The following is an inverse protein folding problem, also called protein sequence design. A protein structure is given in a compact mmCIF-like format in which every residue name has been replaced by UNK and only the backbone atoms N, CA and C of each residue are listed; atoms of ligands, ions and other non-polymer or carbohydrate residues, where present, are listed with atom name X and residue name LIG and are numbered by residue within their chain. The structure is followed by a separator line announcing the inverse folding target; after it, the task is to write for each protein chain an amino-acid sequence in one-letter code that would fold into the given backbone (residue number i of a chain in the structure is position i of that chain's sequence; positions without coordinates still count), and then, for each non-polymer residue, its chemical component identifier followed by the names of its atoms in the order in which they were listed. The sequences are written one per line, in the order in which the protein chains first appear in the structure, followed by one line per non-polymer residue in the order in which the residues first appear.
data_IF_592273534675
#
_entry.id   IF_592273534675
#
_cell.length_a   1.000
_cell.length_b   1.000
_cell.length_c   1.000
_cell.angle_alpha   90.00
_cell.angle_beta   90.00
_cell.angle_gamma   90.00
#
_symmetry.space_group_name_H-M   'P 1'
#
loop_
_entity.id
_entity.type
_entity.pdbx_description
1 polymer ?
#
# COMPACT_ATOMS: atom_id res chain seq x y z
N UNK A 1 19.16 -8.94 -0.12
CA UNK A 1 19.48 -9.97 0.51
C UNK A 1 19.34 -11.23 0.23
N UNK A 2 17.76 -10.93 0.83
CA UNK A 2 16.55 -12.04 0.80
C UNK A 2 15.99 -12.10 -0.30
N UNK A 3 15.65 -11.44 -0.83
CA UNK A 3 15.76 -11.72 -2.24
C UNK A 3 16.56 -12.34 -3.01
N UNK A 4 17.79 -12.06 -2.84
CA UNK A 4 19.12 -12.86 -3.63
C UNK A 4 18.89 -14.47 -2.97
N UNK A 5 18.56 -14.57 -1.34
CA UNK A 5 18.97 -15.62 -0.60
C UNK A 5 17.76 -16.46 -1.32
N UNK A 6 16.44 -16.03 -1.22
CA UNK A 6 15.16 -16.66 -1.74
C UNK A 6 15.56 -17.62 -3.19
N UNK A 7 16.14 -16.54 -4.52
CA UNK A 7 16.71 -16.87 -5.39
C UNK A 7 17.24 -17.96 -5.43
N UNK A 8 18.48 -17.81 -4.23
CA UNK A 8 19.64 -18.83 -3.97
C UNK A 8 19.04 -20.50 -3.55
N UNK A 9 18.15 -20.40 -2.95
CA UNK A 9 17.86 -21.49 -2.19
C UNK A 9 16.71 -21.68 -3.65
N UNK A 10 16.34 -20.93 -4.54
CA UNK A 10 15.20 -21.76 -5.52
C UNK A 10 16.19 -22.20 -6.43
N UNK A 11 17.90 -21.55 -6.94
CA UNK A 11 18.56 -22.73 -7.70
C UNK A 11 18.99 -24.06 -7.01
N UNK A 12 19.02 -23.97 -5.42
CA UNK A 12 19.35 -25.19 -5.12
C UNK A 12 17.96 -26.42 -5.64
N UNK A 13 16.48 -26.03 -5.73
CA UNK A 13 15.53 -26.89 -6.13
C UNK A 13 16.24 -26.82 -7.85
N UNK A 14 16.27 -25.83 -8.07
CA UNK A 14 16.97 -26.53 -10.06
C UNK A 14 17.56 -27.26 -10.20
N UNK A 15 18.77 -28.20 -9.37
CA UNK A 15 19.69 -29.37 -9.15
C UNK A 15 19.21 -30.39 -9.13
N UNK A 16 17.90 -30.87 -8.93
CA UNK A 16 16.87 -31.64 -8.27
C UNK A 16 16.30 -32.24 -9.59
N UNK A 17 15.90 -31.44 -10.49
CA UNK A 17 14.77 -31.39 -11.61
C UNK A 17 15.90 -31.65 -12.96
N UNK A 18 16.51 -32.80 -13.10
CA UNK A 18 17.73 -32.61 -14.17
C UNK A 18 16.22 -33.62 -15.16
N UNK A 19 15.83 -32.71 -16.67
CA UNK A 19 15.50 -33.30 -17.47
C UNK A 19 14.01 -33.51 -17.67
N UNK A 20 12.96 -32.74 -17.79
CA UNK A 20 11.92 -32.90 -18.45
C UNK A 20 11.60 -31.53 -18.75
N UNK A 21 11.00 -30.73 -20.16
CA UNK A 21 10.48 -29.59 -20.38
C UNK A 21 9.70 -28.70 -19.63
N UNK A 22 10.10 -28.31 -18.03
CA UNK A 22 8.81 -28.07 -17.30
C UNK A 22 8.60 -26.69 -17.59
N UNK A 23 7.47 -26.34 -17.38
CA UNK A 23 6.63 -24.97 -17.36
C UNK A 23 7.63 -24.49 -15.84
N UNK A 24 8.42 -23.59 -16.33
CA UNK A 24 8.83 -22.93 -14.67
C UNK A 24 7.48 -22.50 -14.21
N UNK A 25 7.29 -22.53 -12.84
CA UNK A 25 6.13 -22.33 -11.75
C UNK A 25 6.63 -20.94 -11.70
N UNK A 26 5.25 -19.94 -12.22
CA UNK A 26 5.18 -18.49 -12.01
C UNK A 26 5.38 -18.53 -10.30
N UNK A 27 5.92 -17.44 -9.73
CA UNK A 27 5.68 -16.68 -8.52
C UNK A 27 4.65 -15.31 -8.62
N UNK A 28 4.16 -15.17 -7.48
CA UNK A 28 3.89 -13.77 -7.32
C UNK A 28 4.43 -13.22 -6.02
N UNK A 29 5.62 -11.97 -6.44
CA UNK A 29 5.70 -11.32 -5.35
C UNK A 29 5.33 -10.13 -5.16
N UNK A 30 4.14 -10.09 -4.15
CA UNK A 30 3.94 -8.42 -3.78
C UNK A 30 4.60 -8.22 -2.89
N UNK A 31 4.81 -7.24 -2.88
CA UNK A 31 5.95 -6.08 -2.09
C UNK A 31 5.29 -4.84 -1.83
N UNK A 32 5.18 -4.42 -0.07
CA UNK A 32 4.54 -2.95 0.25
C UNK A 32 5.70 -2.41 -0.15
N UNK A 33 5.09 -0.91 -0.11
CA UNK A 33 6.30 -0.14 -0.66
C UNK A 33 6.76 0.83 0.46
N UNK A 34 5.61 2.01 1.00
CA UNK A 34 5.81 2.63 2.17
C UNK A 34 6.67 2.04 3.29
N UNK A 35 8.01 1.74 3.71
CA UNK A 35 8.73 1.71 4.63
C UNK A 35 9.38 -0.36 4.44
N UNK A 36 9.06 -0.90 2.81
CA UNK A 36 8.97 -1.72 2.66
C UNK A 36 10.26 -1.87 1.57
N UNK A 37 9.78 -1.64 0.50
CA UNK A 37 10.55 -1.18 -1.06
C UNK A 37 11.28 0.18 -0.88
N UNK A 38 10.30 1.13 -0.29
CA UNK A 38 11.02 2.20 -0.49
C UNK A 38 12.25 2.54 0.74
N UNK A 39 13.12 2.97 0.51
CA UNK A 39 14.16 3.88 1.30
C UNK A 39 13.65 5.24 2.13
N UNK A 40 14.74 5.33 2.53
CA UNK A 40 14.13 6.46 3.99
C UNK A 40 14.28 8.39 2.80
N UNK A 41 14.58 7.78 1.67
CA UNK A 41 13.89 8.90 0.59
C UNK A 41 13.02 8.65 -0.52
N UNK A 42 12.57 7.61 -0.09
CA UNK A 42 11.54 7.26 -1.29
C UNK A 42 11.75 6.89 -2.57
N UNK A 43 12.99 6.25 -2.43
CA UNK A 43 13.57 5.36 -3.85
C UNK A 43 13.87 4.29 -4.11
N UNK A 44 13.88 3.68 -4.71
CA UNK A 44 14.31 1.79 -4.54
C UNK A 44 15.77 1.82 -5.13
N UNK A 45 16.40 1.55 -4.12
CA UNK A 45 18.03 1.01 -4.39
C UNK A 45 18.64 0.59 -6.28
N UNK A 46 19.47 0.85 -6.67
CA UNK A 46 19.72 -0.04 -7.66
C UNK A 46 19.69 -1.45 -7.76
N UNK A 47 20.39 -2.06 -6.27
CA UNK A 47 20.73 -3.41 -6.51
C UNK A 47 19.21 -3.99 -5.87
N UNK A 48 17.68 -3.41 -5.61
CA UNK A 48 16.54 -3.99 -5.18
C UNK A 48 16.07 -4.01 -6.60
N UNK A 49 15.75 -2.58 -7.59
CA UNK A 49 15.85 -2.72 -9.44
C UNK A 49 15.66 -4.00 -9.75
N UNK A 50 17.38 -4.12 -9.82
CA UNK A 50 18.19 -4.94 -10.62
C UNK A 50 17.90 -6.19 -10.05
N UNK A 51 17.68 -6.83 -8.78
CA UNK A 51 16.79 -8.20 -8.13
C UNK A 51 15.27 -8.05 -8.85
N UNK A 52 14.29 -7.33 -8.45
CA UNK A 52 13.18 -7.57 -9.12
C UNK A 52 12.44 -7.52 -10.95
N UNK A 53 14.07 -6.76 -11.54
CA UNK A 53 13.34 -6.43 -12.70
C UNK A 53 14.25 -7.93 -13.64
N UNK A 54 14.88 -8.51 -12.97
CA UNK A 54 15.81 -10.16 -12.89
C UNK A 54 14.26 -11.00 -13.09
N UNK A 55 13.42 -11.10 -11.90
CA UNK A 55 12.30 -12.10 -11.44
C UNK A 55 11.82 -11.46 -12.55
N UNK A 56 11.19 -10.52 -12.94
CA UNK A 56 10.01 -10.35 -13.91
C UNK A 56 10.73 -10.98 -15.25
N UNK A 57 11.79 -10.76 -16.00
CA UNK A 57 12.64 -11.48 -16.54
C UNK A 57 12.70 -12.84 -16.66
N UNK A 58 12.31 -13.39 -15.49
CA UNK A 58 12.65 -14.95 -15.57
C UNK A 58 10.79 -15.46 -15.77
N UNK A 59 9.91 -14.46 -15.49
CA UNK A 59 8.61 -14.59 -15.79
C UNK A 59 7.40 -14.63 -14.66
N UNK A 60 8.89 -14.25 -13.46
CA UNK A 60 7.51 -14.22 -12.26
C UNK A 60 6.88 -12.23 -12.25
N UNK A 61 5.91 -12.59 -11.71
CA UNK A 61 5.10 -11.71 -11.18
C UNK A 61 5.58 -10.44 -10.01
N UNK A 62 6.16 -9.28 -10.23
CA UNK A 62 6.38 -8.65 -9.09
C UNK A 62 4.86 -7.74 -9.32
N UNK A 63 4.40 -7.61 -7.84
CA UNK A 63 3.44 -7.29 -8.20
C UNK A 63 3.36 -5.96 -6.34
N UNK A 64 3.19 -4.50 -6.66
CA UNK A 64 3.08 -3.31 -5.77
C UNK A 64 2.06 -3.78 -5.21
N UNK A 65 2.27 -3.54 -4.06
CA UNK A 65 1.01 -3.70 -2.70
C UNK A 65 0.85 -3.04 -1.36
N UNK A 66 0.21 -1.51 -2.08
CA UNK A 66 0.14 -0.38 -1.48
C UNK A 66 -1.01 0.14 -1.09
N UNK A 67 -1.46 0.97 -0.05
CA UNK A 67 -1.98 2.09 0.22
C UNK A 67 -2.29 3.16 -0.88
N UNK A 68 -1.57 3.08 -1.26
CA UNK A 68 -1.29 3.77 -2.49
C UNK A 68 -2.70 4.18 -3.62
N UNK A 69 -3.15 4.84 -4.25
CA UNK A 69 -3.63 4.58 -5.47
C UNK A 69 -2.89 4.68 -6.94
N UNK A 70 -3.23 4.31 -7.93
CA UNK A 70 -2.14 4.01 -9.21
C UNK A 70 -1.25 5.23 -9.74
N UNK A 71 -2.18 6.18 -9.44
CA UNK A 71 -1.34 7.39 -9.97
C UNK A 71 0.07 7.88 -9.10
N UNK A 72 -0.47 7.63 -7.46
CA UNK A 72 0.48 7.86 -6.63
C UNK A 72 1.76 6.75 -6.52
N UNK A 73 1.49 5.63 -7.31
CA UNK A 73 3.51 5.12 -7.38
C UNK A 73 3.87 5.65 -7.55
N UNK A 74 5.30 5.67 -6.95
CA UNK A 74 6.11 6.62 -7.46
C UNK A 74 6.88 5.97 -8.71
N UNK A 75 7.48 6.87 -9.36
CA UNK A 75 8.25 6.67 -10.61
C UNK A 75 9.09 5.90 -10.92
N UNK A 76 9.95 5.66 -9.60
CA UNK A 76 11.12 4.72 -9.52
C UNK A 76 10.59 3.10 -9.68
N UNK A 77 9.14 3.16 -9.70
CA UNK A 77 8.83 1.78 -9.72
C UNK A 77 8.26 1.50 -11.09
N UNK A 78 7.98 2.51 -11.77
CA UNK A 78 8.18 2.48 -13.64
C UNK A 78 8.56 2.42 -13.92
N UNK A 79 9.54 2.04 -14.14
CA UNK A 79 10.93 1.62 -14.51
C UNK A 79 10.85 0.33 -14.68
N UNK A 80 10.74 -0.71 -13.56
CA UNK A 80 10.69 -1.53 -13.74
C UNK A 80 10.01 -2.26 -15.16
N UNK A 81 10.05 -2.46 -16.28
CA UNK A 81 9.81 -3.03 -17.44
C UNK A 81 8.96 -4.43 -17.31
N UNK A 82 7.89 -4.75 -17.44
CA UNK A 82 6.91 -5.87 -17.56
C UNK A 82 5.84 -5.81 -16.43
N UNK A 83 6.14 -4.85 -15.48
CA UNK A 83 5.09 -4.75 -14.37
C UNK A 83 3.61 -5.19 -14.86
N UNK A 84 2.71 -6.01 -14.49
CA UNK A 84 1.51 -6.14 -15.33
C UNK A 84 0.14 -6.03 -13.93
N UNK A 85 0.71 -5.96 -12.79
CA UNK A 85 0.13 -6.26 -11.63
C UNK A 85 -0.14 -5.33 -10.62
N UNK A 86 -0.92 -4.39 -10.37
CA UNK A 86 -0.60 -3.30 -8.93
C UNK A 86 -1.68 -4.14 -8.08
N UNK A 87 -1.55 -4.04 -6.50
CA UNK A 87 -2.73 -3.71 -5.49
C UNK A 87 -2.64 -2.79 -5.10
N UNK A 88 -3.72 -1.96 -5.15
CA UNK A 88 -3.52 -0.75 -4.94
C UNK A 88 -4.70 -0.27 -3.66
N UNK A 89 -4.80 0.72 -2.82
CA UNK A 89 -5.54 1.22 -1.73
C UNK A 89 -6.19 -0.12 -0.90
N UNK A 90 -5.03 -0.30 -0.80
CA UNK A 90 -5.29 -1.23 0.30
C UNK A 90 -6.07 -2.43 0.05
N UNK A 91 -5.45 -3.08 -1.11
CA UNK A 91 -6.77 -3.85 -1.74
C UNK A 91 -7.82 -3.98 -2.04
N UNK A 92 -8.50 -2.59 -1.85
CA UNK A 92 -9.73 -2.39 -3.01
C UNK A 92 -9.94 -2.37 -4.09
N UNK A 93 -8.36 -2.53 -4.91
CA UNK A 93 -8.22 -1.97 -6.01
C UNK A 93 -7.20 -3.40 -6.65
N UNK A 94 -7.18 -3.65 -7.66
CA UNK A 94 -6.68 -4.63 -8.45
C UNK A 94 -6.37 -4.12 -10.01
N UNK A 95 -5.25 -3.50 -10.50
CA UNK A 95 -5.12 -3.10 -11.95
C UNK A 95 -4.23 -4.21 -12.47
N UNK A 96 -4.94 -4.51 -14.22
CA UNK A 96 -4.21 -4.97 -14.90
C UNK A 96 -3.39 -3.83 -15.84
N UNK A 97 -2.35 -3.32 -15.54
CA UNK A 97 -1.47 -2.44 -16.11
C UNK A 97 -1.61 -2.52 -18.19
N UNK A 98 -1.54 -3.86 -18.45
CA UNK A 98 -1.47 -3.98 -19.87
C UNK A 98 -2.78 -3.44 -20.42
N UNK A 99 -3.74 -4.14 -19.86
CA UNK A 99 -5.08 -3.14 -20.32
C UNK A 99 -5.57 -1.78 -19.77
N UNK A 100 -4.92 -1.81 -19.09
CA UNK A 100 -4.96 -0.29 -17.91
C UNK A 100 -7.12 -0.29 -17.33
N UNK A 101 -6.84 -1.43 -16.62
CA UNK A 101 -8.49 -1.65 -16.54
C UNK A 101 -8.25 -2.04 -14.86
N UNK A 102 -9.42 -2.48 -14.20
CA UNK A 102 -9.36 -2.76 -12.57
C UNK A 102 -10.35 -3.84 -12.59
N UNK A 103 -9.51 -4.80 -12.41
CA UNK A 103 -9.77 -6.39 -13.10
C UNK A 103 -10.40 -6.95 -11.24
N UNK A 104 -10.19 -5.88 -10.20
CA UNK A 104 -11.19 -5.83 -9.41
C UNK A 104 -11.27 -4.56 -8.60
N UNK A 105 -12.31 -4.37 -8.04
CA UNK A 105 -13.01 -3.15 -7.11
C UNK A 105 -13.94 -3.85 -6.43
N UNK A 106 -13.36 -2.76 -4.84
CA UNK A 106 -14.35 -2.66 -4.04
C UNK A 106 -14.66 -1.28 -3.20
N UNK A 107 -15.76 -0.76 -3.55
CA UNK A 107 -16.59 0.62 -2.89
C UNK A 107 -16.45 0.70 -1.42
N UNK A 108 -16.48 1.68 -0.91
CA UNK A 108 -17.31 2.28 0.18
C UNK A 108 -18.60 2.02 0.43
N UNK A 109 -18.94 1.72 1.23
CA UNK A 109 -21.02 1.45 1.21
C UNK A 109 -21.23 2.96 0.81
N UNK A 110 -22.31 3.14 -0.02
CA UNK A 110 -22.91 4.52 -0.25
C UNK A 110 -23.29 5.07 0.47
N UNK A 111 -22.68 6.78 0.96
CA UNK A 111 -23.12 7.65 2.02
C UNK A 111 -22.32 7.73 3.20
N UNK A 112 -21.03 6.07 3.17
CA UNK A 112 -20.32 6.26 4.54
C UNK A 112 -19.12 7.01 4.66
N UNK A 113 -18.65 6.98 3.28
CA UNK A 113 -17.86 8.50 3.32
C UNK A 113 -18.21 9.89 3.77
N UNK A 114 -19.55 10.04 3.27
CA UNK A 114 -20.13 11.24 3.69
C UNK A 114 -20.44 11.70 5.19
N UNK A 115 -21.17 10.37 5.89
CA UNK A 115 -21.38 10.17 7.28
C UNK A 115 -19.53 10.30 7.71
N UNK A 116 -18.83 9.82 7.80
CA UNK A 116 -17.49 9.54 8.82
C UNK A 116 -16.92 11.31 8.53
N UNK A 117 -17.00 12.16 7.37
CA UNK A 117 -16.41 13.48 7.79
C UNK A 117 -17.37 14.28 8.37
N UNK A 118 -18.63 13.86 8.17
CA UNK A 118 -19.74 14.89 9.29
C UNK A 118 -19.42 14.44 10.30
N UNK A 119 -18.64 13.20 10.66
CA UNK A 119 -18.78 13.10 11.61
C UNK A 119 -17.43 13.95 12.73
N UNK A 120 -16.46 13.97 11.80
CA UNK A 120 -15.13 14.17 12.18
C UNK A 120 -15.78 16.18 12.05
N UNK A 121 -16.44 16.69 11.24
CA UNK A 121 -17.12 17.90 11.43
C UNK A 121 -17.21 18.46 12.78
N UNK A 122 -18.53 17.85 13.30
CA UNK A 122 -19.15 17.50 14.07
C UNK A 122 -18.59 17.27 15.77
N UNK A 123 -17.03 16.76 15.27
CA UNK A 123 -16.52 16.79 16.75
C UNK A 123 -15.86 17.97 17.11
N UNK A 124 -15.83 18.76 16.29
CA UNK A 124 -15.21 20.23 16.56
C UNK A 124 -13.64 19.99 16.61
N UNK A 125 -13.15 19.38 16.09
CA UNK A 125 -11.69 19.16 15.97
C UNK A 125 -11.14 19.94 14.81
N UNK A 126 -9.93 20.47 14.92
CA UNK A 126 -9.21 21.71 14.00
C UNK A 126 -8.05 20.97 13.44
N UNK A 127 -7.60 21.36 12.01
CA UNK A 127 -6.35 20.77 11.82
C UNK A 127 -6.41 20.00 11.11
N UNK A 128 -7.12 19.45 10.02
CA UNK A 128 -7.49 18.02 9.49
C UNK A 128 -7.84 18.11 8.13
N UNK A 129 -7.28 17.58 7.38
CA UNK A 129 -7.60 17.29 5.73
C UNK A 129 -8.09 15.96 5.22
N UNK A 130 -8.98 15.15 4.45
CA UNK A 130 -9.38 14.31 4.16
C UNK A 130 -8.97 14.22 2.51
N UNK A 131 -8.93 12.89 2.00
CA UNK A 131 -8.72 12.52 0.57
C UNK A 131 -9.50 11.72 0.80
N UNK A 132 -10.25 11.69 -1.03
CA UNK A 132 -10.89 10.31 -1.11
C UNK A 132 -10.25 9.42 -2.61
N UNK A 133 -9.92 8.64 -2.20
CA UNK A 133 -9.31 7.33 -3.88
C UNK A 133 -10.96 6.72 -4.33
N UNK A 134 -10.99 7.39 -5.75
CA UNK A 134 -11.93 7.05 -6.61
C UNK A 134 -11.65 6.95 -7.99
N UNK A 135 -11.73 5.47 -8.16
CA UNK A 135 -11.61 5.06 -10.08
C UNK A 135 -10.09 5.51 -9.86
N UNK A 136 -9.03 5.54 -9.07
CA UNK A 136 -7.79 5.68 -9.37
C UNK A 136 -7.29 6.67 -9.25
N UNK A 137 -8.16 7.80 -8.69
CA UNK A 137 -7.66 8.73 -8.47
C UNK A 137 -7.98 9.53 -7.21
N UNK A 138 -6.87 10.28 -6.64
CA UNK A 138 -6.86 10.88 -5.29
C UNK A 138 -7.43 12.36 -5.21
N UNK A 139 -8.63 12.66 -4.82
CA UNK A 139 -9.26 13.70 -4.26
C UNK A 139 -9.19 14.32 -3.11
N UNK A 140 -9.55 15.79 -3.04
CA UNK A 140 -8.94 16.57 -2.00
C UNK A 140 -10.02 17.70 -2.27
N UNK A 141 -10.35 18.60 -1.40
CA UNK A 141 -10.88 19.84 -1.01
C UNK A 141 -10.01 20.87 -1.25
N UNK A 142 -10.41 21.76 -1.95
CA UNK A 142 -9.90 22.34 -2.71
C UNK A 142 -8.64 23.46 -1.85
N UNK A 143 -10.09 24.09 -0.79
CA UNK A 143 -8.89 24.57 0.40
C UNK A 143 -7.91 23.74 1.19
N UNK A 144 -7.61 22.25 1.47
CA UNK A 144 -6.78 21.87 1.76
C UNK A 144 -5.44 21.85 0.82
N UNK A 145 -5.42 22.42 -0.20
CA UNK A 145 -4.09 22.64 -1.08
C UNK A 145 -3.43 23.82 0.03
N UNK A 146 -4.23 24.97 0.12
CA UNK A 146 -3.54 26.05 0.98
C UNK A 146 -3.92 25.96 2.24
N UNK A 147 -4.31 25.00 2.68
CA UNK A 147 -3.75 24.45 4.57
C UNK A 147 -2.21 23.82 4.23
N UNK A 148 -2.07 22.41 3.55
CA UNK A 148 -1.58 22.21 3.46
C UNK A 148 0.07 23.30 3.29
N UNK A 149 0.10 23.83 2.42
CA UNK A 149 0.96 24.71 1.96
C UNK A 149 1.43 25.85 3.27
N UNK A 150 0.09 26.19 3.97
CA UNK A 150 0.24 27.07 5.05
C UNK A 150 0.77 26.43 6.26
N UNK A 151 0.99 25.34 6.51
CA UNK A 151 0.98 24.68 7.41
C UNK A 151 2.48 23.94 7.24
N UNK A 152 2.81 23.53 5.87
CA UNK A 152 4.08 22.95 5.68
C UNK A 152 5.25 23.30 6.64
N UNK A 153 5.70 25.08 6.74
CA UNK A 153 6.87 24.76 7.47
C UNK A 153 6.85 24.82 8.73
N UNK A 154 5.76 25.44 9.20
CA UNK A 154 4.85 24.92 10.89
C UNK A 154 5.00 23.53 11.47
N UNK A 155 4.34 22.64 11.13
CA UNK A 155 4.08 21.39 11.23
C UNK A 155 5.71 20.68 10.91
N UNK A 156 6.50 20.93 10.30
CA UNK A 156 7.61 20.81 9.93
C UNK A 156 6.97 18.89 8.89
N UNK A 157 6.13 19.10 8.13
CA UNK A 157 6.28 18.08 7.31
C UNK A 157 6.92 18.25 6.18
N UNK A 158 7.17 16.98 6.15
CA UNK A 158 8.40 16.33 4.72
C UNK A 158 7.67 17.13 3.52
N UNK A 159 9.28 17.23 2.87
CA UNK A 159 8.89 18.16 1.49
C UNK A 159 8.46 17.32 0.71
N UNK A 160 8.28 16.04 1.02
CA UNK A 160 7.92 15.00 -0.11
C UNK A 160 6.96 14.57 -0.02
N UNK A 161 5.90 14.83 1.35
CA UNK A 161 4.65 14.49 1.54
C UNK A 161 4.25 15.87 1.14
N UNK A 162 4.53 17.36 1.04
CA UNK A 162 4.09 17.89 0.51
C UNK A 162 4.08 18.15 -0.83
N UNK A 163 5.03 17.84 -1.77
CA UNK A 163 5.20 17.68 -3.32
C UNK A 163 4.02 16.89 -3.47
N UNK A 164 4.41 15.85 -3.03
CA UNK A 164 3.24 14.43 -3.32
C UNK A 164 1.58 14.74 -2.79
N UNK A 165 1.25 15.83 -2.09
CA UNK A 165 -0.23 16.12 -1.59
C UNK A 165 -0.81 17.30 -2.94
N UNK A 166 0.15 18.11 -2.86
CA UNK A 166 0.19 19.30 -4.54
C UNK A 166 0.00 18.88 -5.49
N UNK A 167 0.92 17.94 -5.91
CA UNK A 167 1.06 17.39 -7.34
C UNK A 167 0.01 16.51 -7.93
N UNK A 168 -0.44 15.34 -6.81
CA UNK A 168 -1.12 14.51 -7.50
C UNK A 168 -2.51 14.45 -6.91
N UNK A 169 -3.41 15.06 -6.40
CA UNK A 169 -4.39 15.39 -6.14
C UNK A 169 -5.48 16.06 -7.62
N UNK A 170 -6.49 15.99 -7.29
CA UNK A 170 -7.48 16.68 -8.10
C UNK A 170 -8.21 17.19 -6.87
N UNK A 171 -7.89 18.47 -7.04
CA UNK A 171 -8.64 19.52 -5.96
C UNK A 171 -10.00 19.80 -6.41
N UNK A 172 -11.09 19.80 -5.81
CA UNK A 172 -12.40 19.73 -6.11
C UNK A 172 -12.64 20.71 -4.97
N UNK A 173 -13.36 21.79 -5.73
CA UNK A 173 -14.32 22.67 -4.71
C UNK A 173 -15.55 22.05 -3.63
N UNK A 174 -15.62 22.57 -2.39
CA UNK A 174 -16.94 21.82 -1.83
C UNK A 174 -17.00 20.38 -1.83
N UNK A 175 -15.54 19.75 -1.94
CA UNK A 175 -15.38 18.25 -1.99
C UNK A 175 -16.29 17.45 -1.07
N UNK A 176 -16.31 18.09 0.42
CA UNK A 176 -17.11 17.14 1.20
C UNK A 176 -18.60 16.95 1.00
N UNK A 177 -18.81 17.35 -0.25
CA UNK A 177 -20.38 17.46 -0.69
C UNK A 177 -20.55 16.92 -2.07
N UNK A 178 -19.51 16.57 -2.79
CA UNK A 178 -19.18 15.84 -3.74
C UNK A 178 -20.05 14.36 -3.68
N UNK A 179 -20.96 13.81 -3.81
CA UNK A 179 -21.61 12.59 -3.65
C UNK A 179 -20.98 11.67 -4.91
N UNK A 180 -20.85 12.46 -5.92
CA UNK A 180 -20.97 11.59 -7.51
C UNK A 180 -19.44 11.08 -7.16
N UNK A 181 -18.56 11.81 -6.31
CA UNK A 181 -16.91 10.84 -5.85
C UNK A 181 -16.97 10.52 -5.04
N UNK A 182 -17.21 10.65 -3.75
CA UNK A 182 -17.26 10.30 -2.01
C UNK A 182 -18.07 8.95 -2.52
N UNK A 183 -19.37 8.63 -3.10
CA UNK A 183 -20.03 7.23 -2.75
C UNK A 183 -19.47 6.43 -3.76
N UNK A 184 -18.27 6.97 -4.53
CA UNK A 184 -17.26 5.72 -5.71
C UNK A 184 -16.17 5.85 -4.76
N UNK A 185 -16.13 5.93 -3.41
CA UNK A 185 -14.67 5.79 -2.97
C UNK A 185 -14.60 4.61 -2.84
N UNK A 186 -13.18 4.10 -3.12
CA UNK A 186 -12.33 2.81 -2.38
C UNK A 186 -11.91 3.01 -0.98
N UNK A 187 -11.57 3.90 -0.86
CA UNK A 187 -10.94 4.23 0.50
C UNK A 187 -11.07 6.11 0.42
N UNK A 188 -11.10 6.64 2.12
CA UNK A 188 -11.03 7.84 2.19
C UNK A 188 -10.02 7.92 3.54
N UNK A 189 -8.69 8.40 3.29
CA UNK A 189 -7.67 9.28 4.19
C UNK A 189 -8.32 10.37 5.17
N UNK A 190 -7.87 10.44 6.03
CA UNK A 190 -8.13 11.38 6.70
C UNK A 190 -6.77 12.12 7.66
N UNK A 191 -6.27 12.66 7.46
CA UNK A 191 -4.72 13.24 8.33
C UNK A 191 -5.44 14.40 9.68
N UNK A 192 -4.94 14.67 10.43
CA UNK A 192 -4.99 15.40 11.57
C UNK A 192 -3.23 15.74 12.60
N UNK A 193 -3.68 16.99 12.32
CA UNK A 193 -2.28 18.19 12.80
C UNK A 193 -1.88 16.78 14.56
N UNK A 194 -3.16 16.83 15.02
CA UNK A 194 -2.53 16.20 16.32
C UNK A 194 -2.90 14.51 16.50
N UNK A 195 -1.85 13.59 16.67
CA UNK A 195 -1.44 12.34 16.91
C UNK A 195 -2.81 11.70 18.02
N UNK A 196 -2.84 12.19 19.01
CA UNK A 196 -3.81 12.05 19.99
C UNK A 196 -5.33 11.78 19.57
N UNK A 197 -5.49 13.20 18.47
CA UNK A 197 -6.67 13.30 18.10
C UNK A 197 -7.12 12.35 17.24
N UNK A 198 -6.28 11.69 15.93
CA UNK A 198 -6.19 11.14 15.19
C UNK A 198 -6.64 8.99 15.95
N UNK A 199 -5.76 8.92 16.62
CA UNK A 199 -5.97 7.96 17.37
C UNK A 199 -7.48 7.61 18.92
N UNK A 200 -7.72 8.52 18.65
CA UNK A 200 -9.21 8.66 19.98
C UNK A 200 -10.35 8.77 18.66
N UNK A 201 -10.53 9.42 17.60
CA UNK A 201 -10.96 8.73 16.35
C UNK A 201 -11.02 7.42 15.78
N UNK A 202 -10.00 7.18 15.51
CA UNK A 202 -9.66 5.93 14.79
C UNK A 202 -10.33 4.84 15.75
N UNK A 203 -10.52 4.60 17.11
CA UNK A 203 -10.92 4.12 18.19
C UNK A 203 -12.14 4.10 18.47
N UNK A 204 -12.64 5.26 18.09
CA UNK A 204 -14.22 5.45 17.78
C UNK A 204 -14.48 4.36 16.68
N UNK A 205 -14.02 4.64 15.58
CA UNK A 205 -14.57 4.13 14.32
C UNK A 205 -14.40 2.57 14.17
N UNK A 206 -13.60 2.05 15.06
CA UNK A 206 -13.21 0.22 14.70
C UNK A 206 -14.61 -0.79 14.92
N UNK A 207 -15.38 -0.09 15.68
CA UNK A 207 -16.58 -0.50 15.49
C UNK A 207 -17.33 -0.40 14.45
N UNK A 208 -17.50 0.09 13.79
CA UNK A 208 -18.11 0.28 12.59
C UNK A 208 -17.75 -0.94 11.49
N UNK A 209 -19.51 -1.54 11.43
CA UNK A 209 -19.79 -2.69 11.00
C UNK A 209 -19.45 -2.63 9.64
N UNK A 210 -19.06 -1.80 8.99
CA UNK A 210 -19.09 -1.86 7.22
C UNK A 210 -17.94 -1.09 6.60
N UNK A 211 -16.96 -0.91 7.43
CA UNK A 211 -15.51 0.05 7.36
C UNK A 211 -14.61 -1.03 8.11
N UNK A 212 -13.27 -1.14 7.62
CA UNK A 212 -11.95 -0.84 8.14
C UNK A 212 -11.17 0.15 8.39
N UNK A 213 -10.90 0.45 9.79
CA UNK A 213 -10.39 1.19 10.13
C UNK A 213 -8.75 1.02 10.46
N UNK A 214 -8.06 1.74 9.55
CA UNK A 214 -6.65 1.13 9.53
C UNK A 214 -5.64 2.61 9.66
N UNK A 215 -4.06 2.22 9.51
CA UNK A 215 -3.10 3.81 9.56
C UNK A 215 -1.77 3.09 9.17
N UNK A 216 -1.68 4.01 8.23
CA UNK A 216 0.21 4.00 7.21
C UNK A 216 1.08 4.87 8.24
N UNK A 217 0.61 6.19 8.43
CA UNK A 217 1.30 6.94 8.67
C UNK A 217 1.03 7.40 10.19
N UNK A 218 1.78 7.75 11.57
CA UNK A 218 1.51 8.36 12.55
C UNK A 218 0.43 9.90 12.42
N UNK A 219 -0.78 10.23 12.85
CA UNK A 219 -1.66 11.08 12.47
C UNK A 219 -2.74 10.93 11.30
N UNK A 220 -3.05 9.97 10.84
CA UNK A 220 -3.84 9.46 9.89
C UNK A 220 -4.87 8.22 10.51
N UNK A 221 -6.01 8.15 9.70
CA UNK A 221 -6.55 7.40 9.54
C UNK A 221 -7.24 7.02 8.36
N UNK A 222 -7.04 5.81 8.01
CA UNK A 222 -7.58 5.34 6.52
C UNK A 222 -8.78 4.28 7.27
N UNK A 223 -10.01 4.58 5.85
CA UNK A 223 -11.03 3.99 6.26
C UNK A 223 -11.06 2.97 4.58
N UNK A 224 -11.52 2.03 4.84
CA UNK A 224 -11.96 0.74 3.56
C UNK A 224 -12.78 0.25 4.00
N UNK A 225 -13.95 -0.55 3.13
CA UNK A 225 -14.74 -1.45 2.69
C UNK A 225 -14.24 -2.42 3.93
N UNK A 226 -15.06 -2.78 4.58
CA UNK A 226 -14.94 -3.64 5.55
C UNK A 226 -14.84 -5.23 4.89
N UNK A 227 -13.53 -5.51 5.14
CA UNK A 227 -13.63 -7.02 5.10
C UNK A 227 -12.32 -7.09 3.60
N UNK A 228 -11.77 -6.03 3.57
CA UNK A 228 -11.15 -5.45 2.17
C UNK A 228 -9.69 -5.03 2.89
N UNK A 229 -8.71 -5.98 2.24
CA UNK A 229 -6.93 -5.42 3.13
C UNK A 229 -6.10 -6.22 1.73
N UNK A 230 -4.74 -5.82 1.80
CA UNK A 230 -4.55 -6.33 1.08
C UNK A 230 -4.12 -7.59 0.56
N UNK A 231 -4.36 -8.50 1.63
CA UNK A 231 -4.54 -10.30 1.54
C UNK A 231 -5.85 -10.53 0.56
N UNK A 232 -6.82 -9.65 0.34
CA UNK A 232 -7.82 -10.37 -0.06
C UNK A 232 -7.75 -9.37 -1.68
N UNK A 233 -7.20 -8.64 -2.33
CA UNK A 233 -6.16 -7.86 -3.38
C UNK A 233 -5.46 -8.88 -3.82
N UNK A 234 -4.45 -9.37 -2.90
CA UNK A 234 -3.54 -10.72 -3.14
C UNK A 234 -4.19 -12.25 -3.43
N UNK A 235 -5.50 -12.43 -3.08
CA UNK A 235 -6.28 -13.57 -2.89
C UNK A 235 -7.28 -13.46 -4.42
N UNK A 236 -7.40 -11.89 -4.61
CA UNK A 236 -8.11 -11.97 -6.13
C UNK A 236 -7.32 -11.89 -7.18
N UNK A 237 -6.18 -11.40 -7.35
CA UNK A 237 -4.68 -11.52 -8.38
C UNK A 237 -4.51 -12.67 -8.70
N UNK A 238 -4.31 -13.59 -7.45
CA UNK A 238 -3.84 -15.02 -7.01
C UNK A 238 -5.08 -15.73 -7.96
N UNK A 239 -6.20 -15.48 -7.62
CA UNK A 239 -6.93 -16.60 -8.26
C UNK A 239 -7.29 -16.29 -9.66
N UNK A 240 -7.23 -14.93 -10.36
CA UNK A 240 -7.32 -13.87 -11.58
C UNK A 240 -6.11 -15.46 -12.47
N UNK A 241 -4.62 -15.26 -12.00
CA UNK A 241 -3.79 -15.66 -12.50
C UNK A 241 -3.69 -17.06 -11.91
N UNK A 242 -4.45 -17.83 -11.72
CA UNK A 242 -4.19 -19.51 -11.32
C UNK A 242 -2.76 -20.05 -10.56
N UNK A 243 -2.65 -18.79 -9.87
CA UNK A 243 -1.54 -19.22 -8.56
C UNK A 243 -1.69 -19.60 -7.58
N UNK A 244 -0.97 -20.79 -7.08
CA UNK A 244 -1.34 -21.53 -6.11
C UNK A 244 -0.85 -20.76 -4.45
N UNK A 245 -1.46 -20.43 -3.52
CA UNK A 245 -0.86 -19.84 -2.29
C UNK A 245 0.91 -19.90 -2.15
N UNK A 246 1.02 -20.90 -2.41
CA UNK A 246 2.69 -22.10 -2.16
C UNK A 246 3.67 -20.60 -3.02
N UNK A 247 3.24 -20.26 -4.28
CA UNK A 247 4.09 -19.52 -5.10
C UNK A 247 3.56 -18.70 -4.78
N UNK A 248 3.10 -18.27 -3.88
CA UNK A 248 3.15 -16.15 -3.06
C UNK A 248 4.33 -16.34 -2.24
N UNK A 249 4.97 -14.81 -1.90
CA UNK A 249 6.25 -14.62 -1.62
C UNK A 249 5.60 -12.57 -1.73
N UNK A 250 5.52 -12.98 0.09
CA UNK A 250 4.87 -11.08 0.33
C UNK A 250 5.88 -10.91 1.26
N UNK A 251 5.94 -9.53 1.62
CA UNK A 251 6.54 -8.36 1.70
C UNK A 251 6.10 -7.40 2.31
N UNK A 252 5.99 -6.78 3.82
CA UNK A 252 5.64 -5.78 4.49
C UNK A 252 6.31 -5.33 5.84
N UNK A 253 6.07 -4.42 6.02
CA UNK A 253 6.18 -3.85 7.36
C UNK A 253 5.32 -3.56 8.49
N UNK A 254 4.30 -3.18 8.15
CA UNK A 254 3.11 -2.21 9.11
C UNK A 254 1.64 -2.99 9.26
N UNK A 255 0.52 -2.82 9.58
CA UNK A 255 -0.59 -3.30 10.14
C UNK A 255 -1.65 -3.42 9.03
N UNK A 256 -1.24 -2.65 7.84
CA UNK A 256 -1.98 -2.73 6.48
C UNK A 256 -1.50 -3.98 6.04
N UNK A 257 -0.33 -4.64 6.15
CA UNK A 257 0.57 -5.88 5.42
C UNK A 257 0.13 -7.14 6.29
N UNK A 258 -0.77 -7.14 7.23
CA UNK A 258 -1.06 -8.44 8.24
C UNK A 258 -1.69 -9.78 7.41
N UNK A 259 -2.71 -9.13 6.59
CA UNK A 259 -3.34 -10.34 5.80
C UNK A 259 -2.81 -11.03 5.04
N UNK A 260 -2.13 -9.61 3.95
CA UNK A 260 -1.14 -9.82 2.93
C UNK A 260 0.18 -11.09 3.42
N UNK A 261 0.53 -10.89 3.91
CA UNK A 261 1.75 -11.88 5.34
C UNK A 261 1.73 -12.97 5.29
N UNK A 262 0.32 -13.25 5.90
CA UNK A 262 -0.57 -14.15 6.34
C UNK A 262 -1.19 -15.13 5.11
N UNK A 263 -1.68 -14.36 4.07
CA UNK A 263 -2.45 -15.22 3.05
C UNK A 263 -1.09 -15.47 2.29
N UNK A 264 -0.15 -15.22 2.22
CA UNK A 264 0.96 -15.54 1.07
C UNK A 264 1.51 -16.83 1.29
N UNK A 265 1.66 -18.04 0.96
CA UNK A 265 2.95 -18.89 0.91
C UNK A 265 4.43 -18.92 1.68
N UNK A 266 4.86 -17.62 1.42
CA UNK A 266 6.42 -17.07 2.60
C UNK A 266 5.80 -15.37 2.26
N UNK A 267 5.52 -14.87 3.92
CA UNK A 267 5.17 -13.90 4.50
C UNK A 267 6.73 -13.14 5.05
N UNK A 268 7.33 -12.08 4.33
CA UNK A 268 8.47 -12.07 4.72
C UNK A 268 8.09 -10.78 5.73
N UNK A 269 8.43 -10.30 7.03
CA UNK A 269 8.26 -9.06 7.65
C UNK A 269 9.93 -8.76 7.84
N UNK A 270 9.77 -6.89 7.32
CA UNK A 270 10.79 -5.97 7.49
C UNK A 270 11.11 -5.90 8.56
N UNK A 271 12.34 -5.35 8.65
CA UNK A 271 13.50 -5.35 10.13
C UNK A 271 13.01 -4.33 10.82
N UNK A 272 12.37 -3.01 10.55
CA UNK A 272 11.47 -2.10 10.69
C UNK A 272 10.29 -2.22 11.50
N UNK A 273 9.41 -3.63 10.91
CA UNK A 273 8.11 -3.90 11.42
C UNK A 273 8.11 -3.79 12.88
N UNK A 274 7.13 -3.86 13.15
CA UNK A 274 6.60 -3.92 14.59
C UNK A 274 6.35 -5.43 15.38
N UNK A 275 6.77 -6.08 16.31
CA UNK A 275 6.98 -7.61 16.63
C UNK A 275 5.38 -8.45 16.39
N UNK A 276 4.70 -7.51 16.40
CA UNK A 276 2.97 -8.24 15.84
C UNK A 276 2.91 -8.65 14.10
N UNK A 277 3.85 -7.64 13.65
CA UNK A 277 3.62 -8.07 12.33
C UNK A 277 4.55 -9.43 11.81
N UNK A 278 5.72 -9.15 12.70
CA UNK A 278 6.96 -10.26 12.65
C UNK A 278 6.55 -11.39 12.92
N UNK A 279 5.50 -11.42 14.29
CA UNK A 279 4.73 -12.88 14.61
C UNK A 279 4.02 -13.27 13.78
N UNK A 280 3.20 -13.02 12.64
CA UNK A 280 2.51 -13.80 11.65
C UNK A 280 3.27 -13.75 10.14
N UNK A 281 4.63 -13.38 10.26
CA UNK A 281 5.11 -13.82 9.40
C UNK A 281 6.19 -14.87 9.41
N UNK A 282 6.09 -16.04 8.24
CA UNK A 282 7.01 -16.87 8.01
C UNK A 282 8.72 -16.61 8.36
N UNK A 283 9.43 -15.54 8.21
CA UNK A 283 10.46 -15.01 8.77
C UNK A 283 10.67 -13.52 8.71
N UNK A 284 11.47 -12.64 9.41
CA UNK A 284 12.04 -12.04 9.60
C UNK A 284 13.13 -11.48 9.11
N UNK A 285 13.34 -10.38 8.38
CA UNK A 285 14.57 -9.40 8.16
C UNK A 285 15.27 -9.17 9.71
N UNK A 286 16.21 -9.76 9.88
CA UNK A 286 16.95 -8.86 11.00
C UNK A 286 18.09 -8.09 10.50
N UNK A 287 17.63 -6.76 10.67
CA UNK A 287 18.03 -5.30 9.78
C UNK A 287 19.64 -5.14 10.71
N UNK A 288 20.66 -6.11 10.91
CA UNK A 288 21.94 -6.00 11.74
C UNK A 288 22.78 -4.85 10.73
N UNK A 289 21.74 -4.42 9.39
CA UNK A 289 22.84 -3.48 8.29
C UNK A 289 22.05 -1.69 8.55
N UNK A 290 21.09 -1.79 8.68
CA UNK A 290 20.65 -0.65 9.12
C UNK A 290 21.27 0.40 9.57
N UNK A 291 21.65 0.48 10.93
CA UNK A 291 22.85 0.93 11.77
C UNK A 291 23.84 1.02 11.50
N UNK A 292 24.53 0.77 10.13
CA UNK A 292 25.76 1.22 9.41
C UNK A 292 25.72 2.34 8.33
N UNK A 293 24.30 2.84 8.12
CA UNK A 293 23.76 3.67 7.23
C UNK A 293 24.09 5.01 8.33
N UNK A 294 23.98 5.05 9.40
CA UNK A 294 23.74 6.65 10.10
C UNK A 294 24.40 6.48 10.48
N UNK A 295 26.02 6.36 10.48
CA UNK A 295 27.16 6.91 10.86
C UNK A 295 28.32 7.02 9.72
N UNK A 296 27.75 8.27 8.28
CA UNK A 296 28.59 8.44 7.69
C UNK A 296 28.09 9.61 6.42
#
# INVERSE_FOLDING_TARGET
EILIGLVGSEMCIRDSNSCTGGFMEKYIIAVDMDGTLLNSVNKISERTRNVLQRLIDDGHYVVPATGRTRELIPQEFSVLEGVKWGIVENGCVVWDYDKNEMIWRKTMPEGMVSKILKDVENSGVKGWIAEAYANGIAYSDADARDYVVSVADKALLEKTFVDYFLSRHVYVKDFYHQKDILDQAEKINIYFDDMETSRALREKWKDLDDVAVTTSISGNAEFNAAGVDKGVGLAMLRTKLGIDRMHVIAFGDNENDLEMLEGAGIGVAMGNSKQYVKAVSYTHLSCRRLNRCRSR
#
